data_IF_019977852602
#
_entry.id   IF_019977852602
#
_cell.length_a   1.000
_cell.length_b   1.000
_cell.length_c   1.000
_cell.angle_alpha   90.00
_cell.angle_beta   90.00
_cell.angle_gamma   90.00
#
_symmetry.space_group_name_H-M   'P 1'
#
loop_
_entity.id
_entity.type
_entity.pdbx_description
1 polymer ?
#
# COMPACT_ATOMS: atom_id res chain seq x y z
N UNK A 1 19.77 1.80 -14.44
CA UNK A 1 20.62 1.06 -15.23
C UNK A 1 19.71 -0.54 -15.48
N UNK A 2 20.10 -1.27 -16.56
CA UNK A 2 19.62 -2.26 -16.99
C UNK A 2 21.03 -3.28 -17.35
N UNK A 3 20.81 -4.84 -16.73
CA UNK A 3 22.10 -5.62 -16.93
C UNK A 3 21.32 -7.04 -17.32
N UNK A 4 22.23 -7.36 -18.22
CA UNK A 4 22.10 -8.96 -18.60
C UNK A 4 22.30 -9.88 -17.14
N UNK A 5 21.11 -10.70 -17.30
CA UNK A 5 21.56 -11.58 -16.28
C UNK A 5 21.97 -12.92 -16.44
N UNK A 6 22.89 -12.95 -17.64
CA UNK A 6 23.12 -13.89 -17.85
C UNK A 6 24.75 -13.78 -17.96
N UNK A 7 25.08 -12.62 -17.71
CA UNK A 7 26.64 -12.29 -17.44
C UNK A 7 26.74 -10.92 -17.06
N UNK A 8 26.02 -10.26 -16.66
CA UNK A 8 25.99 -9.25 -15.62
C UNK A 8 26.53 -8.24 -16.13
N UNK A 9 26.19 -7.90 -17.67
CA UNK A 9 26.93 -6.85 -18.22
C UNK A 9 25.93 -5.70 -18.30
N UNK A 10 26.27 -4.76 -18.79
CA UNK A 10 25.74 -3.27 -18.59
C UNK A 10 24.76 -3.35 -20.08
N UNK A 11 23.38 -3.23 -20.27
CA UNK A 11 22.67 -2.90 -21.24
C UNK A 11 23.01 -1.32 -21.31
N UNK A 12 22.49 -0.86 -20.83
CA UNK A 12 21.99 0.77 -20.66
C UNK A 12 21.66 1.17 -19.40
N UNK A 13 22.41 2.55 -19.10
CA UNK A 13 22.43 3.44 -18.08
C UNK A 13 21.42 4.65 -18.02
N UNK A 14 20.56 4.81 -17.74
CA UNK A 14 19.75 6.65 -17.52
C UNK A 14 19.83 7.46 -16.30
N UNK A 15 20.67 8.49 -16.31
CA UNK A 15 20.10 9.56 -15.22
C UNK A 15 18.37 9.88 -15.18
N UNK A 16 17.50 9.94 -13.69
CA UNK A 16 16.88 10.87 -13.85
C UNK A 16 16.52 11.98 -12.70
N UNK A 17 16.28 12.56 -12.36
CA UNK A 17 16.03 14.05 -12.20
C UNK A 17 16.21 14.09 -10.62
N UNK A 18 14.95 12.89 -9.85
CA UNK A 18 14.77 12.80 -8.50
C UNK A 18 15.09 11.03 -8.85
N UNK A 19 15.59 10.97 -7.05
CA UNK A 19 15.33 9.43 -7.04
C UNK A 19 14.19 8.80 -7.11
N UNK A 20 14.20 7.87 -7.99
CA UNK A 20 12.97 6.75 -7.39
C UNK A 20 12.49 6.03 -5.77
N UNK A 21 11.33 6.72 -5.78
CA UNK A 21 10.22 5.94 -4.23
C UNK A 21 9.08 5.06 -4.51
N UNK A 22 9.56 4.14 -5.23
CA UNK A 22 8.48 3.36 -5.19
C UNK A 22 9.28 1.77 -5.74
N UNK A 23 8.14 0.82 -5.70
CA UNK A 23 8.20 -0.46 -6.53
C UNK A 23 8.08 -0.32 -7.87
N UNK A 24 9.16 -1.10 -9.04
CA UNK A 24 8.56 -1.14 -10.28
C UNK A 24 7.62 -1.91 -10.79
N UNK A 25 6.73 -1.37 -11.67
CA UNK A 25 6.03 -1.99 -12.25
C UNK A 25 6.02 -2.04 -14.06
N UNK A 26 5.71 -3.60 -14.65
CA UNK A 26 6.02 -4.13 -16.03
C UNK A 26 4.85 -3.73 -16.59
N UNK A 27 5.12 -3.02 -17.73
CA UNK A 27 4.29 -3.23 -18.77
C UNK A 27 4.16 -3.37 -20.04
N UNK A 28 4.09 -4.38 -20.51
CA UNK A 28 4.71 -4.51 -22.04
C UNK A 28 6.02 -4.45 -22.26
N UNK A 29 6.82 -3.70 -23.18
CA UNK A 29 8.30 -3.18 -23.25
C UNK A 29 8.42 -2.04 -22.64
N UNK A 30 7.84 -1.47 -21.36
CA UNK A 30 7.85 -0.30 -20.52
C UNK A 30 7.93 -0.81 -18.97
N UNK A 31 8.32 -0.15 -18.31
CA UNK A 31 8.22 -0.10 -16.87
C UNK A 31 7.92 1.48 -16.05
N UNK A 32 7.29 1.40 -15.29
CA UNK A 32 6.56 2.79 -14.34
C UNK A 32 7.37 2.23 -13.08
N UNK A 33 7.05 3.53 -12.89
CA UNK A 33 7.92 4.37 -11.66
C UNK A 33 7.86 5.36 -10.94
N UNK A 34 7.45 6.07 -9.55
CA UNK A 34 7.38 6.99 -9.26
C UNK A 34 8.49 7.63 -8.30
N UNK A 35 9.15 8.69 -8.51
CA UNK A 35 9.88 9.31 -7.96
C UNK A 35 9.12 10.04 -6.44
N UNK A 36 10.82 10.72 -5.54
CA UNK A 36 10.28 11.60 -4.28
C UNK A 36 9.38 12.72 -4.54
N UNK A 37 9.44 12.94 -6.12
CA UNK A 37 8.70 14.25 -6.97
C UNK A 37 7.31 14.74 -7.16
N UNK A 38 6.62 12.92 -6.79
CA UNK A 38 5.59 12.80 -6.81
C UNK A 38 5.19 12.34 -8.37
N UNK A 39 5.82 12.25 -9.10
CA UNK A 39 6.40 12.12 -10.24
C UNK A 39 6.19 10.56 -11.21
N UNK A 40 5.03 10.06 -11.28
CA UNK A 40 5.19 8.73 -12.13
C UNK A 40 5.43 9.10 -13.87
N UNK A 41 6.35 8.09 -13.52
CA UNK A 41 6.84 8.03 -14.82
C UNK A 41 7.02 6.50 -15.69
N UNK A 42 6.77 6.63 -17.36
CA UNK A 42 7.08 5.19 -17.85
C UNK A 42 8.39 5.21 -19.02
N UNK A 43 9.21 4.39 -18.43
CA UNK A 43 10.18 4.14 -19.65
C UNK A 43 10.42 3.38 -20.51
N UNK A 44 10.81 3.11 -21.23
CA UNK A 44 11.10 1.80 -22.37
C UNK A 44 12.30 1.27 -21.75
N UNK A 45 11.89 -0.70 -21.95
CA UNK A 45 12.52 -1.26 -21.06
C UNK A 45 14.42 -1.56 -22.28
N UNK A 46 14.02 -1.29 -23.48
CA UNK A 46 15.19 -1.18 -24.47
C UNK A 46 16.23 -0.63 -23.88
N UNK A 47 16.03 0.68 -24.07
CA UNK A 47 17.10 1.97 -24.25
C UNK A 47 16.79 2.62 -22.94
N UNK A 48 16.39 2.58 -21.98
CA UNK A 48 16.01 3.25 -20.58
C UNK A 48 15.50 4.78 -21.08
N UNK A 49 14.91 4.91 -22.29
CA UNK A 49 14.28 7.02 -22.67
C UNK A 49 13.30 6.26 -22.07
N UNK A 50 12.54 7.88 -21.48
CA UNK A 50 11.65 7.94 -20.93
C UNK A 50 10.22 8.37 -22.05
N UNK A 51 9.41 7.61 -21.97
CA UNK A 51 8.47 7.48 -23.02
C UNK A 51 6.85 8.82 -22.75
N UNK A 52 6.54 8.72 -21.16
CA UNK A 52 5.81 9.71 -20.88
C UNK A 52 6.08 9.80 -19.11
N UNK A 53 5.52 10.90 -18.69
CA UNK A 53 5.45 11.35 -17.24
C UNK A 53 4.30 12.17 -16.99
N UNK A 54 4.16 12.04 -15.78
CA UNK A 54 2.92 12.80 -14.84
C UNK A 54 3.27 12.98 -13.51
N UNK A 55 2.40 14.49 -13.84
CA UNK A 55 3.22 14.69 -11.58
C UNK A 55 2.01 15.15 -11.05
N UNK A 56 1.77 15.06 -10.14
CA UNK A 56 1.00 15.11 -8.72
C UNK A 56 1.63 16.53 -8.31
N UNK A 57 0.48 16.86 -7.50
CA UNK A 57 0.46 17.56 -6.22
C UNK A 57 1.99 17.23 -5.56
N UNK A 58 2.77 18.19 -5.32
CA UNK A 58 4.16 18.23 -4.59
C UNK A 58 4.02 18.81 -3.65
N UNK A 59 4.55 17.94 -1.94
CA UNK A 59 4.76 18.52 -1.00
C UNK A 59 6.18 19.07 -1.24
N UNK A 60 6.77 20.62 -0.25
CA UNK A 60 7.66 20.93 -0.35
C UNK A 60 8.69 20.12 1.03
N UNK A 61 7.64 18.90 2.18
CA UNK A 61 8.16 17.90 3.06
C UNK A 61 7.60 16.49 2.21
N UNK A 62 8.56 15.68 2.07
CA UNK A 62 8.55 14.71 1.66
C UNK A 62 8.85 13.25 2.84
N UNK A 63 7.82 12.44 2.00
CA UNK A 63 7.32 11.23 2.87
C UNK A 63 8.75 10.70 3.05
N UNK A 64 9.13 9.58 4.04
CA UNK A 64 10.78 8.70 3.27
C UNK A 64 9.59 7.17 3.03
N UNK A 65 7.97 7.45 3.22
CA UNK A 65 7.55 5.93 2.91
C UNK A 65 7.64 5.73 1.22
N UNK A 66 7.74 4.56 0.63
CA UNK A 66 7.94 4.59 -0.57
C UNK A 66 6.71 4.68 -1.29
N UNK A 67 6.20 4.93 -2.24
CA UNK A 67 5.17 5.29 -3.10
C UNK A 67 4.63 4.22 -3.36
N UNK A 68 3.08 3.60 -3.46
CA UNK A 68 2.68 2.42 -3.81
C UNK A 68 2.01 3.06 -5.55
N UNK A 69 2.51 1.84 -6.26
CA UNK A 69 1.97 1.38 -7.48
C UNK A 69 0.87 0.53 -8.37
N UNK A 70 0.03 0.29 -8.14
CA UNK A 70 -0.75 -0.67 -8.88
C UNK A 70 -0.81 -0.90 -10.01
N UNK A 71 -0.67 -1.64 -10.82
CA UNK A 71 -1.24 -2.04 -12.46
C UNK A 71 -1.80 -2.79 -12.82
N UNK A 72 -2.89 -2.52 -12.93
CA UNK A 72 -4.06 -4.09 -13.31
C UNK A 72 -4.47 -3.48 -15.21
N UNK A 73 -4.29 -4.36 -16.30
CA UNK A 73 -4.78 -4.24 -17.36
C UNK A 73 -3.81 -3.38 -18.24
N UNK A 74 -4.28 -2.46 -18.20
CA UNK A 74 -4.05 -0.69 -19.15
C UNK A 74 -4.06 0.38 -18.15
N UNK A 75 -4.50 0.28 -16.65
CA UNK A 75 -4.26 1.11 -15.92
C UNK A 75 -3.39 1.38 -14.94
N UNK A 76 -2.56 2.41 -14.62
CA UNK A 76 -1.88 2.58 -13.65
C UNK A 76 -2.48 3.10 -12.41
N UNK A 77 -2.70 2.63 -10.96
CA UNK A 77 -3.15 3.52 -9.90
C UNK A 77 -1.90 3.71 -8.96
N UNK A 78 -1.90 4.81 -8.83
CA UNK A 78 -0.84 5.61 -7.71
C UNK A 78 -1.55 6.51 -6.56
N UNK A 79 -0.56 6.68 -5.55
CA UNK A 79 -0.72 7.32 -4.20
C UNK A 79 -0.20 7.99 -4.53
N UNK A 80 0.06 9.40 -4.28
CA UNK A 80 1.27 10.57 -4.03
C UNK A 80 1.38 10.69 -2.33
N UNK A 81 2.24 11.18 -1.91
CA UNK A 81 2.59 11.74 -0.33
C UNK A 81 1.82 12.35 -0.03
N UNK A 82 1.09 12.87 -0.64
CA UNK A 82 -0.61 13.81 0.24
C UNK A 82 -1.44 12.89 0.33
N UNK A 83 -1.59 10.97 -0.24
CA UNK A 83 -2.86 10.54 0.34
C UNK A 83 -3.53 10.83 -1.52
N UNK A 84 -3.69 11.72 -2.65
CA UNK A 84 -4.14 11.73 -3.46
C UNK A 84 -3.71 10.25 -4.25
N UNK A 85 -5.10 9.74 -4.97
CA UNK A 85 -4.92 8.44 -5.39
C UNK A 85 -5.36 9.10 -6.99
N UNK A 86 -4.71 8.61 -8.22
CA UNK A 86 -4.43 9.19 -9.42
C UNK A 86 -4.48 7.49 -10.11
N UNK A 87 -5.23 7.41 -11.59
CA UNK A 87 -5.40 6.66 -12.63
C UNK A 87 -4.83 7.30 -13.97
N UNK A 88 -3.90 6.70 -14.44
CA UNK A 88 -3.87 7.06 -15.67
C UNK A 88 -3.34 5.67 -16.51
N UNK A 89 -3.46 5.88 -17.91
CA UNK A 89 -3.53 5.15 -18.73
C UNK A 89 -1.97 4.34 -19.12
N UNK A 90 -1.95 3.30 -19.04
CA UNK A 90 -0.56 2.89 -18.75
C UNK A 90 0.55 3.05 -19.93
N UNK A 91 -0.16 3.35 -21.60
CA UNK A 91 0.55 3.42 -22.49
C UNK A 91 1.11 4.70 -22.86
N UNK A 92 0.10 6.08 -22.83
CA UNK A 92 0.49 7.23 -22.75
C UNK A 92 0.64 8.56 -22.09
N UNK A 93 0.18 7.86 -20.68
CA UNK A 93 0.26 8.67 -19.25
C UNK A 93 -1.14 9.86 -18.97
N UNK A 94 -1.68 9.23 -19.99
CA UNK A 94 -3.20 10.12 -20.14
C UNK A 94 -3.57 9.96 -18.49
N UNK A 95 -4.67 11.42 -17.91
CA UNK A 95 -5.64 11.38 -16.82
C UNK A 95 -6.62 10.45 -17.01
N UNK A 96 -6.75 9.41 -15.90
CA UNK A 96 -8.62 8.48 -16.67
C UNK A 96 -9.20 9.33 -15.39
N UNK A 97 -8.55 9.18 -13.97
CA UNK A 97 -9.26 10.38 -12.81
C UNK A 97 -8.49 10.46 -11.61
N UNK A 98 -8.53 11.32 -10.91
CA UNK A 98 -7.87 11.66 -9.45
C UNK A 98 -8.71 11.77 -8.51
N UNK A 99 -8.58 11.26 -7.48
CA UNK A 99 -9.31 11.52 -5.91
C UNK A 99 -8.70 11.90 -5.11
N UNK A 100 -8.63 13.25 -4.64
CA UNK A 100 -7.91 13.72 -3.32
C UNK A 100 -8.54 12.74 -2.41
N UNK A 101 -8.12 12.62 -1.05
CA UNK A 101 -8.38 11.89 -0.10
C UNK A 101 -7.96 12.64 0.67
N UNK A 102 -7.32 13.79 0.92
CA UNK A 102 -7.89 14.78 1.99
C UNK A 102 -8.54 15.80 2.40
N UNK A 103 -9.62 16.09 3.43
CA UNK A 103 -10.33 17.10 3.36
C UNK A 103 -9.51 18.71 3.33
N UNK A 104 -8.46 18.61 4.13
CA UNK A 104 -7.99 19.78 4.15
C UNK A 104 -5.98 19.90 4.07
N UNK A 105 -5.74 20.40 3.21
CA UNK A 105 -4.30 20.71 2.70
C UNK A 105 -3.78 21.61 4.11
N UNK A 106 -3.60 21.04 5.14
CA UNK A 106 -2.81 21.40 6.12
C UNK A 106 -1.06 20.61 6.28
N UNK A 107 -0.16 21.75 5.48
CA UNK A 107 0.92 21.43 4.93
C UNK A 107 1.91 20.07 6.19
N UNK A 108 1.77 21.02 7.58
CA UNK A 108 2.13 20.26 8.40
C UNK A 108 1.80 19.10 8.57
N UNK A 109 0.80 18.24 8.28
CA UNK A 109 0.29 17.27 8.18
C UNK A 109 0.78 16.14 7.26
N UNK A 110 1.43 16.77 6.31
CA UNK A 110 1.24 15.82 5.25
C UNK A 110 3.07 14.95 5.47
N UNK A 111 3.52 15.57 6.12
CA UNK A 111 4.97 14.83 6.45
C UNK A 111 5.02 13.84 7.33
N UNK A 112 3.83 13.90 8.11
CA UNK A 112 3.68 12.55 9.04
C UNK A 112 2.82 11.22 8.69
N UNK A 113 2.19 11.79 7.62
CA UNK A 113 1.10 10.58 6.52
C UNK A 113 1.83 9.44 6.06
N UNK A 114 1.13 9.05 6.42
CA UNK A 114 1.80 6.97 6.22
C UNK A 114 0.69 6.39 5.62
N UNK A 115 0.77 6.12 4.00
CA UNK A 115 -0.43 5.60 3.52
C UNK A 115 0.00 3.91 3.76
N UNK A 116 -0.25 2.96 3.51
CA UNK A 116 -0.90 1.33 2.88
C UNK A 116 -0.06 1.59 1.68
N UNK A 117 0.39 0.25 1.30
CA UNK A 117 0.16 0.08 -0.27
C UNK A 117 -1.13 -0.13 -0.53
N UNK A 118 -1.72 0.28 -1.96
CA UNK A 118 -2.45 0.04 -2.22
C UNK A 118 -2.82 -1.17 -3.03
N UNK A 119 -3.73 -1.52 -2.66
CA UNK A 119 -4.16 -3.21 -3.90
C UNK A 119 -5.72 -2.96 -4.77
N UNK A 120 -5.88 -3.48 -5.51
CA UNK A 120 -6.64 -3.61 -6.72
C UNK A 120 -7.45 -5.28 -6.25
N UNK A 121 -8.63 -4.81 -6.18
CA UNK A 121 -9.35 -6.38 -6.06
C UNK A 121 -10.97 -5.65 -6.14
N UNK A 122 -11.40 -6.73 -7.14
CA UNK A 122 -13.16 -6.93 -7.67
C UNK A 122 -13.23 -5.31 -7.49
N UNK A 123 -12.68 -4.75 -8.85
CA UNK A 123 -12.60 -3.59 -9.33
C UNK A 123 -12.55 -2.24 -8.29
N UNK A 124 -12.23 -2.63 -7.29
CA UNK A 124 -11.21 -1.36 -6.20
C UNK A 124 -10.26 -1.63 -5.97
N UNK A 125 -10.28 -0.23 -5.08
CA UNK A 125 -8.97 0.55 -4.78
C UNK A 125 -8.69 0.35 -3.29
N UNK A 126 -8.24 -0.28 -2.66
CA UNK A 126 -8.11 0.03 -1.48
C UNK A 126 -6.92 -0.05 -0.50
N UNK A 127 -6.73 0.98 0.43
CA UNK A 127 -5.67 1.46 1.41
C UNK A 127 -6.35 2.20 2.51
N UNK A 128 -5.34 1.89 3.50
CA UNK A 128 -5.62 2.81 4.73
C UNK A 128 -4.65 3.82 5.07
N UNK A 129 -3.97 4.46 5.85
CA UNK A 129 -3.65 5.49 6.50
C UNK A 129 -3.38 5.57 7.98
N UNK A 130 -2.33 6.22 8.51
CA UNK A 130 -2.19 6.47 10.17
C UNK A 130 -2.87 7.79 10.62
N UNK A 131 -3.94 8.08 10.24
CA UNK A 131 -5.22 9.29 10.34
C UNK A 131 -6.27 8.54 10.49
N UNK A 132 -6.47 7.27 10.67
CA UNK A 132 -7.85 6.59 11.21
C UNK A 132 -8.84 6.48 10.00
N UNK A 133 -8.07 6.47 8.63
CA UNK A 133 -8.92 6.62 7.59
C UNK A 133 -8.68 5.20 6.91
N UNK A 134 -9.96 4.05 6.32
CA UNK A 134 -9.51 2.81 5.50
C UNK A 134 -10.61 3.66 4.24
N UNK A 135 -10.08 3.42 2.96
CA UNK A 135 -10.63 3.91 1.36
C UNK A 135 -10.94 2.89 0.77
N UNK A 136 -11.95 2.47 0.18
CA UNK A 136 -12.29 2.05 -1.08
C UNK A 136 -13.00 2.51 -1.88
N UNK A 137 -11.86 2.91 -2.97
CA UNK A 137 -12.19 3.43 -4.09
C UNK A 137 -12.64 2.44 -5.36
N UNK A 138 -13.91 3.06 -6.20
CA UNK A 138 -14.18 2.08 -7.36
C UNK A 138 -13.23 2.80 -8.57
N UNK A 139 -12.55 1.66 -9.05
CA UNK A 139 -11.30 1.46 -10.11
C UNK A 139 -11.64 2.16 -11.09
N UNK A 140 -12.83 2.52 -11.43
CA UNK A 140 -13.44 2.73 -12.82
C UNK A 140 -13.45 4.25 -13.16
N UNK A 141 -14.01 4.73 -11.72
CA UNK A 141 -14.44 6.01 -11.60
C UNK A 141 -13.90 7.29 -10.81
N UNK A 142 -12.49 6.33 -10.11
CA UNK A 142 -12.37 6.64 -8.45
C UNK A 142 -13.05 7.54 -7.80
N UNK A 143 -14.88 7.05 -7.48
CA UNK A 143 -15.80 7.04 -6.83
C UNK A 143 -15.48 6.40 -5.35
N UNK A 144 -15.45 7.39 -4.35
CA UNK A 144 -15.59 6.23 -3.18
C UNK A 144 -16.50 5.54 -2.83
N UNK A 145 -16.14 4.27 -2.96
CA UNK A 145 -17.53 3.23 -2.29
C UNK A 145 -17.89 3.34 -1.14
N UNK A 146 -17.02 3.55 0.25
CA UNK A 146 -17.10 3.73 1.12
C UNK A 146 -15.60 4.11 1.93
N UNK A 147 -16.21 4.37 3.64
CA UNK A 147 -15.38 4.70 4.16
C UNK A 147 -15.23 4.00 5.52
N UNK A 148 -13.81 3.67 6.59
CA UNK A 148 -13.82 3.00 7.51
C UNK A 148 -13.16 3.52 8.59
N UNK A 149 -12.79 3.87 9.92
CA UNK A 149 -12.00 4.42 10.81
C UNK A 149 -11.03 3.72 11.42
N UNK A 150 -10.31 3.29 10.44
CA UNK A 150 -9.10 2.54 10.53
C UNK A 150 -7.71 3.20 10.78
N UNK A 151 -6.89 3.33 12.04
CA UNK A 151 -5.72 4.00 11.71
C UNK A 151 -4.45 2.17 11.21
N UNK A 152 -3.88 2.59 9.94
CA UNK A 152 -3.25 1.56 9.56
C UNK A 152 -2.46 2.10 8.44
N UNK A 153 -1.16 1.51 8.84
CA UNK A 153 -0.25 1.77 7.38
C UNK A 153 0.44 0.37 6.90
N UNK A 154 -0.78 -0.81 7.41
CA UNK A 154 -0.50 -1.69 7.15
C UNK A 154 -1.02 -2.07 5.88
N UNK A 155 -0.72 -2.86 4.62
CA UNK A 155 -1.51 -3.16 3.14
C UNK A 155 -2.76 -4.53 3.82
N UNK A 156 -3.48 -3.40 3.29
CA UNK A 156 -5.12 -4.41 3.81
C UNK A 156 -4.70 -5.75 2.64
N UNK A 157 -5.68 -6.98 3.00
CA UNK A 157 -5.82 -7.96 1.75
C UNK A 157 -7.39 -7.88 1.76
N UNK A 158 -7.70 -8.43 0.72
CA UNK A 158 -8.94 -9.35 0.23
C UNK A 158 -8.84 -10.67 -0.30
N UNK A 159 -9.92 -11.19 0.28
CA UNK A 159 -10.36 -12.41 -0.17
C UNK A 159 -11.81 -12.64 -0.37
N UNK A 160 -11.88 -13.08 -1.75
CA UNK A 160 -13.01 -13.36 -1.96
C UNK A 160 -14.07 -11.52 -1.87
N UNK A 161 -14.95 -11.62 -0.63
CA UNK A 161 -16.09 -10.75 -0.02
C UNK A 161 -15.41 -10.05 0.82
N UNK A 162 -14.58 -10.77 1.40
CA UNK A 162 -14.25 -10.09 2.94
C UNK A 162 -12.91 -9.30 2.43
N UNK A 163 -12.41 -8.10 3.43
CA UNK A 163 -11.64 -7.26 3.31
C UNK A 163 -10.86 -6.99 4.87
N UNK A 164 -9.71 -7.81 4.88
CA UNK A 164 -9.02 -7.67 6.31
C UNK A 164 -7.59 -6.44 6.54
N UNK A 165 -7.80 -5.97 7.84
CA UNK A 165 -6.72 -4.77 8.14
C UNK A 165 -6.78 -4.68 9.12
N UNK A 166 -5.28 -4.33 9.40
CA UNK A 166 -4.95 -4.52 10.92
C UNK A 166 -4.70 -3.16 11.62
N UNK A 167 -4.93 -2.90 12.34
CA UNK A 167 -4.83 -0.93 12.54
C UNK A 167 -3.29 -1.44 13.73
N UNK A 168 -2.87 -0.16 13.89
CA UNK A 168 -1.45 0.17 15.16
C UNK A 168 -1.81 -0.33 16.14
N UNK A 169 -3.29 -0.24 16.63
CA UNK A 169 -3.42 -0.90 18.42
C UNK A 169 -4.09 -2.46 18.31
N UNK A 170 -3.60 -2.76 17.01
CA UNK A 170 -3.56 -4.16 17.17
C UNK A 170 -5.60 -4.52 17.27
N UNK A 171 -6.24 -4.42 16.61
CA UNK A 171 -7.51 -4.51 15.83
C UNK A 171 -7.36 -5.10 14.89
N UNK A 172 -7.85 -6.63 14.43
CA UNK A 172 -8.00 -7.38 12.90
C UNK A 172 -9.80 -6.94 12.58
N UNK A 173 -10.10 -6.19 11.76
CA UNK A 173 -10.77 -5.89 11.41
C UNK A 173 -11.34 -6.69 10.18
N UNK A 174 -12.86 -6.85 9.90
CA UNK A 174 -12.77 -7.95 8.70
C UNK A 174 -13.91 -7.13 8.34
N UNK A 175 -13.98 -7.16 7.27
CA UNK A 175 -15.28 -6.08 6.70
C UNK A 175 -15.69 -6.53 5.22
N UNK A 176 -17.14 -6.62 4.98
CA UNK A 176 -17.85 -6.51 4.00
C UNK A 176 -17.32 -5.89 2.52
N UNK A 177 -16.96 -6.09 1.79
CA UNK A 177 -15.86 -5.84 0.51
C UNK A 177 -17.29 -5.14 -0.36
N UNK A 178 -18.57 -5.71 -0.19
CA UNK A 178 -19.39 -4.73 -1.16
C UNK A 178 -20.22 -3.63 -0.75
N UNK A 179 -20.66 -4.21 0.28
CA UNK A 179 -21.14 -2.85 1.59
C UNK A 179 -20.16 -1.89 2.23
N UNK A 180 -18.97 -2.22 2.67
CA UNK A 180 -18.19 -1.70 3.70
C UNK A 180 -18.65 -2.00 5.24
N UNK A 181 -19.56 -2.88 5.73
CA UNK A 181 -19.91 -2.54 7.03
C UNK A 181 -18.55 -3.97 7.63
N UNK A 182 -18.41 -3.27 8.90
CA UNK A 182 -17.49 -4.24 9.51
C UNK A 182 -18.18 -5.13 10.13
N UNK A 183 -17.92 -6.54 9.74
CA UNK A 183 -18.40 -7.58 10.52
C UNK A 183 -17.46 -8.15 12.03
N UNK A 184 -16.69 -7.93 11.74
CA UNK A 184 -15.88 -8.22 12.86
C UNK A 184 -14.48 -7.24 13.61
N UNK A 185 -14.82 -6.98 14.62
CA UNK A 185 -13.45 -6.56 15.06
C UNK A 185 -12.91 -7.85 16.05
N UNK A 186 -11.73 -8.12 16.02
CA UNK A 186 -10.86 -8.46 17.37
C UNK A 186 -9.68 -8.17 17.42
N UNK A 187 -9.29 -8.05 18.80
CA UNK A 187 -8.15 -7.74 19.80
C UNK A 187 -7.57 -8.76 19.40
N UNK A 188 -6.24 -8.93 18.84
CA UNK A 188 -4.86 -9.71 18.73
C UNK A 188 -3.79 -9.57 20.01
N UNK A 189 -4.27 -8.72 20.74
CA UNK A 189 -2.98 -8.11 21.90
C UNK A 189 -3.90 -8.64 23.16
N UNK A 190 -5.14 -9.10 23.39
CA UNK A 190 -6.18 -9.39 24.16
C UNK A 190 -5.50 -10.42 25.28
N UNK A 191 -4.49 -11.48 24.81
CA UNK A 191 -4.04 -12.38 25.92
C UNK A 191 -2.41 -12.04 25.52
N UNK A 192 -1.75 -10.80 25.54
CA UNK A 192 -0.29 -10.40 25.80
C UNK A 192 -0.60 -9.19 26.18
N UNK A 193 0.38 -9.22 27.39
CA UNK A 193 1.15 -7.94 28.10
C UNK A 193 1.78 -6.57 27.58
N UNK A 194 0.59 -5.53 26.78
CA UNK A 194 1.14 -4.85 26.11
C UNK A 194 1.40 -3.34 26.90
N UNK A 195 2.47 -3.78 27.30
CA UNK A 195 2.95 -2.31 28.59
C UNK A 195 3.69 -1.12 27.76
N UNK A 196 2.92 0.00 28.21
CA UNK A 196 2.92 1.30 27.33
C UNK A 196 2.74 1.65 25.89
N UNK A 197 1.90 0.69 24.77
CA UNK A 197 1.46 0.68 23.66
C UNK A 197 2.97 0.41 22.33
N UNK A 198 3.87 -0.48 23.26
CA UNK A 198 5.17 -0.70 22.47
C UNK A 198 5.02 -1.61 21.83
N UNK A 199 4.35 -2.62 21.46
CA UNK A 199 3.91 -3.90 20.56
C UNK A 199 3.01 -3.14 19.50
N UNK A 200 3.45 -3.52 18.01
CA UNK A 200 2.94 -3.11 17.16
C UNK A 200 2.76 -4.05 16.11
N UNK A 201 1.49 -4.39 15.25
CA UNK A 201 1.76 -5.27 14.36
C UNK A 201 2.64 -4.82 13.11
N UNK A 202 3.80 -5.82 12.13
CA UNK A 202 4.34 -5.18 11.26
C UNK A 202 3.87 -5.21 9.89
N UNK A 203 3.20 -6.35 9.98
CA UNK A 203 2.44 -7.00 8.77
C UNK A 203 1.74 -8.06 8.90
N UNK A 204 0.75 -8.96 7.92
CA UNK A 204 0.14 -9.80 8.35
C UNK A 204 0.06 -10.68 6.74
N UNK A 205 -0.19 -11.64 6.49
CA UNK A 205 -0.72 -12.59 5.73
C UNK A 205 -1.99 -12.98 6.15
N UNK A 206 -3.01 -13.96 5.11
CA UNK A 206 -3.72 -15.12 5.23
C UNK A 206 -2.95 -16.05 4.37
N UNK A 207 -3.07 -17.57 4.82
CA UNK A 207 -2.95 -18.19 4.58
C UNK A 207 -4.14 -19.69 5.30
N UNK A 208 -4.98 -20.39 4.13
CA UNK A 208 -5.17 -21.98 5.02
C UNK A 208 -6.16 -21.42 5.96
N UNK A 209 -6.94 -20.15 5.94
CA UNK A 209 -8.30 -20.13 6.78
C UNK A 209 -7.43 -18.98 8.29
N UNK A 210 -6.13 -18.93 7.83
CA UNK A 210 -5.55 -18.67 8.82
C UNK A 210 -5.01 -16.66 9.09
N UNK A 211 -5.06 -16.22 9.71
CA UNK A 211 -3.85 -15.07 9.60
C UNK A 211 -3.20 -15.01 10.77
N UNK A 212 -1.94 -15.18 9.98
CA UNK A 212 -0.31 -14.55 10.60
C UNK A 212 -0.22 -13.11 10.47
N UNK A 213 0.09 -12.76 12.13
CA UNK A 213 0.39 -11.34 12.18
C UNK A 213 2.06 -11.30 12.71
N UNK A 214 2.54 -10.99 11.93
CA UNK A 214 4.01 -9.88 12.33
C UNK A 214 4.09 -9.19 13.52
N UNK A 215 4.97 -8.98 14.47
CA UNK A 215 5.12 -8.12 15.49
C UNK A 215 6.68 -7.28 15.74
N UNK A 216 6.47 -5.97 16.03
CA UNK A 216 7.60 -5.51 15.97
C UNK A 216 8.48 -5.80 17.38
N UNK A 217 8.49 -6.96 18.08
CA UNK A 217 8.67 -7.59 19.39
C UNK A 217 9.25 -8.67 18.66
N UNK A 218 9.73 -9.63 17.31
CA UNK A 218 10.00 -10.38 17.10
C UNK A 218 9.10 -11.87 17.07
N UNK A 219 8.01 -11.65 17.19
CA UNK A 219 6.92 -12.93 17.06
C UNK A 219 5.82 -12.34 16.78
N UNK A 220 4.98 -13.89 16.73
CA UNK A 220 4.18 -14.30 15.56
C UNK A 220 2.63 -14.39 15.80
N UNK A 221 1.74 -13.71 15.75
CA UNK A 221 0.41 -14.32 16.15
C UNK A 221 -0.31 -15.02 15.10
N UNK A 222 -0.98 -16.06 15.53
CA UNK A 222 -1.48 -16.99 14.82
C UNK A 222 -3.27 -16.87 15.16
N UNK A 223 -3.67 -16.57 14.29
CA UNK A 223 -5.34 -16.15 14.62
C UNK A 223 -6.14 -17.23 13.28
N UNK A 224 -7.19 -17.65 13.45
CA UNK A 224 -8.36 -18.66 12.92
C UNK A 224 -8.97 -17.37 12.49
N UNK A 225 -9.51 -17.35 10.53
CA UNK A 225 -9.72 -16.28 10.00
C UNK A 225 -10.79 -15.95 10.17
N UNK A 226 -11.93 -16.75 10.11
CA UNK A 226 -13.28 -16.95 10.61
C UNK A 226 -13.81 -16.82 11.97
N UNK A 227 -12.99 -17.09 13.11
CA UNK A 227 -13.61 -16.84 13.86
C UNK A 227 -13.24 -15.85 15.14
N UNK A 228 -11.68 -15.06 14.39
CA UNK A 228 -10.78 -14.67 14.84
C UNK A 228 -10.12 -15.00 16.30
N UNK A 229 -10.49 -16.23 16.92
CA UNK A 229 -9.66 -17.09 17.74
C UNK A 229 -8.21 -17.12 17.83
N UNK A 230 -7.81 -16.72 19.07
CA UNK A 230 -5.67 -17.25 18.64
C UNK A 230 -5.50 -18.44 18.71
N UNK A 231 -5.03 -19.10 17.67
CA UNK A 231 -4.44 -20.69 17.81
C UNK A 231 -2.79 -20.79 18.35
N UNK A 232 -2.00 -19.50 18.30
CA UNK A 232 -1.00 -19.43 18.52
C UNK A 232 -0.07 -18.79 18.61
N UNK A 233 1.14 -17.90 19.49
CA UNK A 233 2.03 -17.49 19.85
C UNK A 233 3.44 -17.58 19.67
N UNK A 234 3.96 -17.61 18.85
CA UNK A 234 5.43 -17.85 18.15
C UNK A 234 6.67 -16.70 18.47
N UNK A 235 7.44 -17.67 18.91
CA UNK A 235 8.88 -16.55 19.24
C UNK A 235 9.25 -17.03 17.76
N UNK A 236 9.85 -15.80 16.91
CA UNK A 236 10.75 -15.98 15.75
C UNK A 236 12.08 -15.35 15.60
N UNK A 237 12.47 -14.49 16.49
CA UNK A 237 13.55 -13.85 16.34
C UNK A 237 13.91 -13.15 17.77
N UNK A 238 15.05 -12.87 18.40
CA UNK A 238 15.08 -11.62 19.36
C UNK A 238 15.40 -10.30 18.83
N UNK A 239 15.28 -9.86 17.65
CA UNK A 239 15.57 -8.85 16.75
C UNK A 239 14.09 -8.38 16.14
N UNK A 240 13.80 -6.88 16.11
CA UNK A 240 12.79 -6.24 15.30
C UNK A 240 12.62 -6.80 14.12
N UNK A 241 11.40 -7.44 14.18
CA UNK A 241 11.13 -7.39 12.71
C UNK A 241 10.63 -6.53 12.04
N UNK A 242 11.31 -6.15 11.21
CA UNK A 242 11.20 -4.59 9.96
C UNK A 242 10.37 -5.01 9.00
N UNK A 243 9.79 -4.18 8.38
CA UNK A 243 8.22 -4.20 7.37
C UNK A 243 9.51 -4.44 5.99
#
# INVERSE_FOLDING_TARGET
>A
YSIDLSNGKLIWSMENSSSFNSNLKTFKNTFLVADFDNVIRCFSKMDGKEIWNFETENSFIKSQKKLSLVLKGEIVYFINNLGDITALNAYDGSLVWQTPTQSTLIFQDAFTLENSDIIFANDTIYFSNNRNEFFAIDARSGVLKYKQTINSSLRPTVIEDYVFSISKEGFLFVIDDKTGNVLRITNIFKNIENKKNQIEPTGFILAQNKVYVSLNNGKLIKLNAVSGNEEGFYKIGKSRINR
#
